data_IF_036382440680
#
_entry.id   IF_036382440680
#
_cell.length_a   1.000
_cell.length_b   1.000
_cell.length_c   1.000
_cell.angle_alpha   90.00
_cell.angle_beta   90.00
_cell.angle_gamma   90.00
#
_symmetry.space_group_name_H-M   'P 1'
#
loop_
_entity.id
_entity.type
_entity.pdbx_description
1 polymer ?
#
# COMPACT_ATOMS: atom_id res chain seq x y z
N UNK A 1 8.14 13.16 -14.27
CA UNK A 1 9.72 11.99 -13.43
C UNK A 1 8.64 11.45 -13.06
N UNK A 2 8.66 10.27 -12.14
CA UNK A 2 8.16 9.38 -11.50
C UNK A 2 8.66 9.03 -10.42
N UNK A 3 8.09 9.34 -9.38
CA UNK A 3 8.45 9.05 -8.21
C UNK A 3 7.60 7.58 -7.08
N UNK A 4 8.37 6.47 -7.04
CA UNK A 4 7.55 5.55 -6.54
C UNK A 4 7.83 5.62 -4.87
N UNK A 5 6.70 5.68 -4.11
CA UNK A 5 6.67 6.22 -3.19
C UNK A 5 5.69 4.79 -1.90
N UNK A 6 6.17 4.62 -0.47
CA UNK A 6 4.88 3.70 0.36
C UNK A 6 4.44 4.62 1.48
N UNK A 7 3.77 4.13 1.95
CA UNK A 7 3.27 4.67 2.98
C UNK A 7 3.05 3.96 4.18
N UNK A 8 4.05 4.27 5.58
CA UNK A 8 4.52 3.23 6.31
C UNK A 8 4.08 3.70 7.56
N UNK A 9 3.20 3.00 8.36
CA UNK A 9 2.82 3.25 9.98
C UNK A 9 3.78 2.54 11.24
N UNK A 10 4.57 3.21 11.24
CA UNK A 10 5.68 3.26 11.80
C UNK A 10 6.90 2.11 10.74
N UNK A 11 6.56 0.92 11.73
CA UNK A 11 7.73 -0.14 10.62
C UNK A 11 6.57 -0.82 9.72
N UNK A 12 5.35 -1.00 9.57
CA UNK A 12 4.68 -1.50 8.86
C UNK A 12 4.09 -1.21 7.71
N UNK A 13 4.35 -1.48 6.35
CA UNK A 13 3.85 -1.03 4.94
C UNK A 13 2.07 -1.08 4.76
N UNK A 14 1.46 -0.25 5.15
CA UNK A 14 0.19 0.10 4.67
C UNK A 14 -0.46 0.21 3.14
N UNK A 15 0.17 1.36 2.36
CA UNK A 15 0.20 1.49 1.08
C UNK A 15 1.25 1.62 0.16
N UNK A 16 0.78 1.27 -1.03
CA UNK A 16 2.25 2.09 -2.03
C UNK A 16 1.91 2.28 -3.49
N UNK A 17 2.03 3.79 -3.92
CA UNK A 17 2.24 4.55 -5.06
C UNK A 17 3.23 5.34 -5.81
N UNK A 18 2.42 5.74 -6.74
CA UNK A 18 3.17 6.78 -7.77
C UNK A 18 2.72 7.88 -8.25
N UNK A 19 3.50 8.72 -7.75
CA UNK A 19 3.53 10.42 -8.11
C UNK A 19 4.05 10.49 -9.23
N UNK A 20 4.05 11.81 -9.72
CA UNK A 20 4.22 11.85 -11.56
C UNK A 20 4.79 13.18 -10.93
N UNK A 21 4.48 13.41 -9.94
CA UNK A 21 5.86 15.04 -10.15
C UNK A 21 6.08 15.17 -8.31
N UNK A 22 7.10 16.02 -7.83
CA UNK A 22 7.45 16.51 -6.75
C UNK A 22 6.09 17.36 -6.09
N UNK A 23 5.36 17.64 -6.68
CA UNK A 23 4.07 18.66 -6.28
C UNK A 23 3.39 18.09 -5.90
N UNK A 24 2.36 16.82 -6.18
CA UNK A 24 2.29 15.48 -6.13
C UNK A 24 2.66 14.74 -5.00
N UNK A 25 4.06 14.16 -5.02
CA UNK A 25 4.54 14.06 -3.76
C UNK A 25 4.38 14.55 -1.87
N UNK A 26 4.74 15.64 -2.02
CA UNK A 26 4.42 16.83 -1.40
C UNK A 26 3.03 16.94 -0.80
N UNK A 27 1.46 16.87 -1.95
CA UNK A 27 0.38 17.31 -1.07
C UNK A 27 0.31 15.71 -0.79
N UNK A 28 0.83 14.62 -1.03
CA UNK A 28 0.49 13.07 -0.48
C UNK A 28 1.07 12.92 0.89
N UNK A 29 2.11 13.63 1.32
CA UNK A 29 3.04 13.74 2.28
C UNK A 29 2.01 15.27 3.36
N UNK A 30 1.30 15.55 2.94
CA UNK A 30 0.65 16.77 3.68
C UNK A 30 -0.15 15.15 4.23
N UNK A 31 -1.40 14.99 3.52
CA UNK A 31 -2.37 14.19 3.74
C UNK A 31 -1.61 13.43 4.66
N UNK A 32 -0.56 12.91 4.72
CA UNK A 32 0.03 11.30 5.17
C UNK A 32 0.31 11.77 6.89
N UNK A 33 1.16 12.84 7.10
CA UNK A 33 0.90 13.33 8.07
C UNK A 33 0.07 13.41 9.40
N UNK A 34 -1.14 13.85 8.86
CA UNK A 34 -2.02 13.82 9.99
C UNK A 34 -2.88 12.25 10.38
N UNK A 35 -2.24 11.57 9.70
CA UNK A 35 -2.58 10.13 9.92
C UNK A 35 -1.56 9.11 10.55
N UNK A 36 -0.65 9.62 11.57
CA UNK A 36 0.89 9.29 12.12
C UNK A 36 1.42 8.17 11.16
N UNK A 37 1.44 8.53 9.67
CA UNK A 37 2.19 7.95 8.27
C UNK A 37 3.20 8.85 8.27
N UNK A 38 3.81 8.12 7.38
CA UNK A 38 5.31 8.32 7.49
C UNK A 38 5.46 7.84 5.44
N UNK A 39 5.46 8.87 4.65
CA UNK A 39 5.73 8.66 3.16
C UNK A 39 7.16 8.14 3.04
N UNK A 40 7.38 7.53 2.45
CA UNK A 40 8.68 7.10 2.25
C UNK A 40 9.12 6.77 0.49
N UNK A 41 9.73 7.47 -0.25
CA UNK A 41 10.18 7.74 -1.88
C UNK A 41 11.34 6.48 -1.62
N UNK A 42 11.31 5.45 -2.50
CA UNK A 42 12.19 4.16 -2.87
C UNK A 42 12.92 4.13 -4.46
N UNK A 43 13.68 3.94 -4.28
CA UNK A 43 13.83 3.12 -5.50
C UNK A 43 13.33 2.04 -6.44
N UNK A 44 13.23 1.93 -7.96
CA UNK A 44 11.92 1.16 -8.49
C UNK A 44 12.02 -0.33 -7.76
N UNK A 45 13.40 -1.10 -7.67
CA UNK A 45 13.57 -2.61 -7.43
C UNK A 45 13.14 -2.75 -5.77
N UNK A 46 12.86 -1.92 -4.81
CA UNK A 46 12.69 -1.82 -3.03
C UNK A 46 11.02 -1.58 -3.74
N UNK A 47 10.81 -0.76 -4.06
CA UNK A 47 9.22 -0.37 -4.58
C UNK A 47 8.54 -1.77 -4.70
N UNK A 48 8.75 -2.49 -5.71
CA UNK A 48 8.03 -3.72 -6.23
C UNK A 48 8.59 -4.66 -5.32
N UNK A 49 9.33 -4.75 -4.17
CA UNK A 49 9.50 -5.86 -3.12
C UNK A 49 8.74 -5.63 -2.47
N UNK A 50 8.30 -4.28 -1.75
CA UNK A 50 7.28 -4.11 -1.12
C UNK A 50 5.69 -4.20 -1.45
N UNK A 51 5.52 -3.70 -2.40
CA UNK A 51 4.11 -3.98 -3.51
C UNK A 51 3.77 -5.42 -3.29
N UNK A 52 4.52 -6.11 -3.72
CA UNK A 52 4.09 -7.07 -4.01
C UNK A 52 3.72 -8.24 -2.23
N UNK A 53 4.83 -7.44 -1.25
CA UNK A 53 4.47 -8.10 -0.18
C UNK A 53 2.70 -7.63 0.91
N UNK A 54 2.59 -6.48 -0.05
CA UNK A 54 1.42 -5.88 -0.20
C UNK A 54 0.59 -6.69 -0.61
N UNK A 55 0.25 -6.77 -1.83
CA UNK A 55 -0.45 -7.19 -2.65
C UNK A 55 -1.13 -8.99 -1.84
N UNK A 56 0.27 -9.77 -1.90
CA UNK A 56 0.10 -11.03 -1.30
C UNK A 56 -0.89 -10.63 -0.05
N UNK A 57 -0.92 -9.69 1.18
CA UNK A 57 -1.76 -9.70 2.34
C UNK A 57 -2.90 -9.49 2.19
N UNK A 58 -2.98 -8.88 0.92
CA UNK A 58 -4.60 -8.22 0.27
C UNK A 58 -5.40 -9.24 -0.39
N UNK A 59 -4.35 -10.31 -0.96
CA UNK A 59 -4.68 -11.36 -1.69
C UNK A 59 -5.31 -12.82 -0.60
N UNK A 60 -4.18 -12.73 0.56
CA UNK A 60 -4.71 -14.26 1.06
C UNK A 60 -5.77 -13.46 2.36
N UNK A 61 -6.20 -11.92 2.57
CA UNK A 61 -7.49 -11.67 2.90
C UNK A 61 -8.21 -12.08 1.98
N UNK A 62 -8.18 -11.41 1.00
CA UNK A 62 -9.53 -12.01 -0.28
C UNK A 62 -9.87 -13.31 -0.21
N UNK A 63 -8.94 -14.37 -0.51
CA UNK A 63 -8.79 -15.78 -0.23
C UNK A 63 -9.73 -16.55 0.75
N UNK A 64 -9.33 -15.94 2.01
CA UNK A 64 -10.20 -16.13 3.26
C UNK A 64 -11.49 -15.56 3.28
N UNK A 65 -11.99 -14.31 2.83
CA UNK A 65 -13.22 -13.93 2.79
C UNK A 65 -14.31 -14.64 1.70
N UNK A 66 -13.53 -14.72 0.62
CA UNK A 66 -14.27 -15.59 -0.55
C UNK A 66 -14.68 -17.40 -0.05
N UNK A 67 -13.54 -17.85 0.78
CA UNK A 67 -13.96 -19.19 1.46
C UNK A 67 -14.68 -18.81 2.38
N UNK A 68 -15.05 -18.01 3.15
CA UNK A 68 -16.22 -17.99 4.19
C UNK A 68 -17.66 -17.62 3.32
N UNK A 69 -17.46 -16.40 2.50
CA UNK A 69 -18.85 -16.46 1.91
C UNK A 69 -19.77 -17.77 1.21
N UNK A 70 -18.73 -18.63 0.87
CA UNK A 70 -18.65 -19.83 -0.22
C UNK A 70 -19.47 -21.44 0.95
N UNK A 71 -18.56 -20.97 2.48
CA UNK A 71 -19.36 -21.71 3.28
C UNK A 71 -20.69 -21.34 3.71
N UNK A 72 -21.40 -19.79 3.78
CA UNK A 72 -22.76 -18.84 4.22
C UNK A 72 -23.56 -19.61 3.06
N UNK A 73 -23.24 -19.59 1.84
CA UNK A 73 -23.93 -19.67 0.73
C UNK A 73 -24.46 -21.35 0.40
N UNK A 74 -24.04 -22.06 1.13
CA UNK A 74 -24.25 -23.36 1.18
C UNK A 74 -25.07 -24.03 2.10
N UNK A 75 -25.64 -23.30 2.50
CA UNK A 75 -27.09 -23.17 4.05
C UNK A 75 -28.71 -23.73 3.03
#
# INVERSE_FOLDING_TARGET
MKFHYIIQRGAIPESYGIANGKKELIRISELVKDEECKLKVLNRPDFLKIKRRIDMKTNRRRERSFKTVRCDLAA
#
